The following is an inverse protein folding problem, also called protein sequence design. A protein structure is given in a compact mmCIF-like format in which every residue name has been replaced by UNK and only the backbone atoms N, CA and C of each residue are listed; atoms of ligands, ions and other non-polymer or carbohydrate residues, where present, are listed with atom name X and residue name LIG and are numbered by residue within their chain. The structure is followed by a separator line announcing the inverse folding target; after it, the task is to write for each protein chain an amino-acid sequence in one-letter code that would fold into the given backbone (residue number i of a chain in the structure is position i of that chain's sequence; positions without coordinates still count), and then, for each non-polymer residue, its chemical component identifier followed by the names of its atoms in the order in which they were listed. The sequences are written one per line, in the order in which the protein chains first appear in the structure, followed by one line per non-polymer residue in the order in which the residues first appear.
data_IF_778417857298
#
_entry.id   IF_778417857298
#
_cell.length_a   1.000
_cell.length_b   1.000
_cell.length_c   1.000
_cell.angle_alpha   90.00
_cell.angle_beta   90.00
_cell.angle_gamma   90.00
#
_symmetry.space_group_name_H-M   'P 1'
#
loop_
_entity.id
_entity.type
_entity.pdbx_description
1 polymer ?
#
# COMPACT_ATOMS: atom_id res chain seq x y z
N UNK A 1 9.86 -13.93 -9.32
CA UNK A 1 9.38 -13.17 -8.21
C UNK A 1 10.44 -11.81 -7.86
N UNK A 2 11.77 -12.35 -7.68
CA UNK A 2 12.71 -11.21 -7.29
C UNK A 2 12.89 -10.05 -8.61
N UNK A 3 12.24 -10.55 -9.88
CA UNK A 3 11.90 -9.53 -10.85
C UNK A 3 11.00 -8.22 -10.81
N UNK A 4 10.62 -8.32 -9.51
CA UNK A 4 9.31 -7.30 -9.14
C UNK A 4 9.96 -6.00 -8.34
N UNK A 5 9.80 -4.68 -8.21
CA UNK A 5 9.97 -4.27 -7.37
C UNK A 5 9.35 -4.44 -6.29
N UNK A 6 10.18 -4.59 -4.61
CA UNK A 6 9.56 -4.65 -3.31
C UNK A 6 7.89 -4.37 -2.96
N UNK A 7 7.71 -3.44 -3.40
CA UNK A 7 6.01 -2.69 -3.10
C UNK A 7 5.48 -3.68 -3.77
N UNK A 8 5.63 -4.73 -4.85
CA UNK A 8 4.22 -5.47 -5.56
C UNK A 8 4.92 -6.90 -4.73
N UNK A 9 6.08 -7.40 -3.85
CA UNK A 9 5.78 -8.66 -3.70
C UNK A 9 5.42 -8.60 -2.25
N UNK A 10 5.47 -7.43 -1.40
CA UNK A 10 4.72 -7.93 0.12
C UNK A 10 3.60 -7.14 0.53
N UNK A 11 2.69 -7.06 1.52
CA UNK A 11 1.80 -6.38 1.75
C UNK A 11 2.20 -5.14 1.97
N UNK A 12 1.71 -3.93 1.70
CA UNK A 12 1.60 -2.51 1.93
C UNK A 12 1.63 -2.73 3.47
N UNK A 13 2.56 -2.00 4.52
CA UNK A 13 2.90 -1.72 5.87
C UNK A 13 2.41 -0.31 6.01
N UNK A 14 1.27 0.55 7.10
CA UNK A 14 1.13 1.52 7.11
C UNK A 14 2.41 2.81 7.73
N UNK A 15 2.24 3.53 7.21
CA UNK A 15 3.58 4.41 7.72
C UNK A 15 3.38 5.61 8.77
N UNK A 16 4.16 5.14 9.54
CA UNK A 16 4.11 6.23 10.96
C UNK A 16 5.07 7.36 11.07
N UNK A 17 5.16 8.59 10.65
CA UNK A 17 5.74 9.55 10.97
C UNK A 17 6.20 9.79 13.00
N UNK A 18 7.50 9.96 13.01
CA UNK A 18 7.98 10.17 14.33
C UNK A 18 8.64 11.65 14.38
N UNK A 19 8.19 12.38 15.29
CA UNK A 19 9.00 13.81 15.28
C UNK A 19 9.31 14.12 16.52
N UNK A 20 10.22 14.52 17.03
CA UNK A 20 11.23 15.04 18.10
C UNK A 20 11.69 13.96 19.23
N UNK A 21 12.22 13.97 19.61
CA UNK A 21 12.99 12.94 21.25
C UNK A 21 13.37 11.64 20.03
N UNK A 22 14.22 12.00 19.03
CA UNK A 22 15.12 11.05 18.69
C UNK A 22 15.07 9.44 19.51
N UNK A 23 16.09 9.74 20.37
CA UNK A 23 16.51 8.99 21.77
C UNK A 23 15.03 7.46 22.20
N UNK A 24 13.77 7.94 21.76
CA UNK A 24 12.05 6.90 21.70
C UNK A 24 12.43 6.44 20.31
N UNK A 25 12.54 6.74 19.45
CA UNK A 25 11.79 6.56 17.85
C UNK A 25 12.65 5.31 17.59
N UNK A 26 13.93 4.30 18.10
CA UNK A 26 14.52 3.26 17.83
C UNK A 26 13.50 2.41 18.51
N UNK A 27 13.09 2.66 19.69
CA UNK A 27 12.28 1.60 20.70
C UNK A 27 10.78 1.35 20.27
N UNK A 28 10.59 2.23 19.52
CA UNK A 28 8.58 2.22 19.19
C UNK A 28 9.17 1.87 18.58
N UNK A 29 9.71 1.92 17.07
CA UNK A 29 10.15 1.11 15.92
C UNK A 29 9.95 0.08 15.89
N UNK A 30 11.39 -0.77 16.73
CA UNK A 30 11.13 -1.89 17.55
C UNK A 30 10.12 -2.24 18.16
N UNK A 31 9.23 -2.01 18.08
CA UNK A 31 7.87 -2.44 18.86
C UNK A 31 6.91 -2.40 17.54
N UNK A 32 6.59 -1.37 17.18
CA UNK A 32 5.33 -1.33 16.05
C UNK A 32 5.87 -2.27 14.71
N UNK A 33 7.71 -3.04 14.56
CA UNK A 33 7.75 -3.81 14.08
C UNK A 33 6.96 -5.12 14.48
N UNK A 34 7.33 -5.65 15.24
CA UNK A 34 7.03 -6.75 16.06
C UNK A 34 5.43 -6.39 16.37
N UNK A 35 4.71 -6.12 16.46
CA UNK A 35 3.80 -6.05 16.18
C UNK A 35 2.19 -6.71 15.69
N UNK A 36 1.59 -6.87 15.78
CA UNK A 36 0.38 -7.80 14.20
C UNK A 36 -1.11 -7.01 13.92
N UNK A 37 -1.08 -6.20 13.46
CA UNK A 37 -0.25 -5.95 12.05
C UNK A 37 1.10 -5.22 12.09
N UNK A 38 2.62 -5.30 11.37
CA UNK A 38 3.24 -4.29 11.82
C UNK A 38 3.29 -3.39 10.99
N UNK A 39 3.80 -2.37 11.72
CA UNK A 39 4.01 -0.71 10.91
C UNK A 39 5.30 -0.08 11.01
N UNK A 40 5.53 0.64 9.36
CA UNK A 40 6.46 1.12 9.03
C UNK A 40 6.42 2.26 9.87
N UNK A 41 8.04 2.56 9.95
CA UNK A 41 8.35 3.92 10.73
C UNK A 41 9.36 5.10 10.07
N UNK A 42 9.10 6.09 10.31
CA UNK A 42 10.38 6.65 9.77
C UNK A 42 10.15 8.25 10.84
N UNK A 43 11.83 8.02 10.86
CA UNK A 43 12.05 9.06 12.12
C UNK A 43 12.27 10.58 11.08
N UNK A 44 11.72 11.81 12.28
CA UNK A 44 11.72 12.91 11.77
C UNK A 44 12.34 13.33 12.98
N UNK A 45 13.86 13.99 12.72
CA UNK A 45 14.34 14.75 14.08
C UNK A 45 13.49 15.86 14.56
N UNK A 46 13.11 16.55 14.05
CA UNK A 46 12.65 17.74 14.66
C UNK A 46 11.24 18.22 13.66
N UNK A 47 10.62 19.12 14.13
CA UNK A 47 9.56 19.93 13.58
C UNK A 47 9.77 20.24 12.31
N UNK A 48 10.79 20.98 12.33
CA UNK A 48 11.24 21.68 11.01
C UNK A 48 10.99 20.28 9.87
N UNK A 49 12.05 19.25 10.02
CA UNK A 49 11.28 18.20 9.03
C UNK A 49 10.47 17.61 8.96
N UNK A 50 9.34 17.94 9.69
CA UNK A 50 8.02 17.66 9.30
C UNK A 50 7.75 18.23 7.90
N UNK A 51 7.97 19.01 7.41
CA UNK A 51 8.38 19.40 5.92
C UNK A 51 8.38 18.29 4.60
N UNK A 52 9.13 17.40 5.32
CA UNK A 52 9.61 16.07 4.23
C UNK A 52 8.25 15.40 4.35
N UNK A 53 7.03 15.96 4.91
CA UNK A 53 5.79 15.07 5.41
C UNK A 53 4.90 15.50 4.16
N UNK A 54 5.29 16.97 3.77
CA UNK A 54 4.53 17.51 3.16
C UNK A 54 4.14 17.34 1.50
N UNK A 55 3.46 17.73 0.93
CA UNK A 55 3.54 17.93 -0.46
C UNK A 55 2.28 18.06 -1.24
N UNK A 56 2.54 17.89 -2.49
CA UNK A 56 1.20 19.09 -3.76
C UNK A 56 -0.01 19.20 -3.15
N UNK A 57 -0.63 20.10 -3.08
CA UNK A 57 -1.70 20.40 -2.50
C UNK A 57 -2.78 19.47 -3.68
N UNK A 58 -4.01 19.28 -2.98
CA UNK A 58 -4.99 18.31 -3.44
C UNK A 58 -5.61 19.25 -3.64
N UNK A 59 -5.82 18.97 -5.47
CA UNK A 59 -7.09 19.56 -6.16
C UNK A 59 -8.26 19.24 -6.07
N UNK A 60 -9.43 19.64 -6.27
CA UNK A 60 -10.89 19.51 -5.68
C UNK A 60 -11.66 18.27 -6.31
N UNK A 61 -12.38 17.94 -5.97
CA UNK A 61 -13.03 16.59 -5.86
C UNK A 61 -13.53 16.28 -7.45
N UNK A 62 -14.22 17.83 -7.90
CA UNK A 62 -14.40 17.93 -8.72
C UNK A 62 -13.98 18.63 -9.79
N UNK A 63 -12.54 18.79 -9.82
CA UNK A 63 -11.69 19.28 -10.36
C UNK A 63 -11.65 18.57 -11.86
N UNK A 64 -11.63 18.64 -13.23
CA UNK A 64 -11.57 18.35 -14.28
C UNK A 64 -9.95 18.34 -14.66
N UNK A 65 -9.53 16.89 -14.95
CA UNK A 65 -7.95 16.34 -14.95
C UNK A 65 -7.80 16.44 -16.66
N UNK A 66 -6.40 17.13 -16.64
CA UNK A 66 -6.78 16.53 -18.30
C UNK A 66 -6.14 14.77 -18.41
N UNK A 67 -6.37 14.58 -20.18
CA UNK A 67 -6.14 13.28 -20.52
C UNK A 67 -4.81 12.59 -19.58
N UNK A 68 -4.66 11.66 -18.91
CA UNK A 68 -3.14 10.99 -18.42
C UNK A 68 -2.32 10.93 -19.41
N UNK A 69 -0.91 11.22 -19.25
CA UNK A 69 -0.02 10.41 -20.49
C UNK A 69 -0.24 9.28 -20.18
N UNK A 70 -0.60 8.06 -19.33
CA UNK A 70 -0.39 6.75 -19.28
C UNK A 70 -1.58 6.30 -18.11
N UNK A 71 -2.16 4.74 -17.58
CA UNK A 71 -2.45 4.56 -17.26
C UNK A 71 -2.10 4.88 -15.12
N UNK A 72 -1.23 3.77 -15.03
CA UNK A 72 -0.62 3.96 -13.83
C UNK A 72 0.26 5.34 -13.65
N UNK A 73 0.70 5.55 -12.46
CA UNK A 73 2.00 6.99 -11.95
C UNK A 73 2.80 6.00 -11.68
N UNK A 74 3.86 6.05 -12.28
CA UNK A 74 4.96 5.71 -11.50
C UNK A 74 5.28 6.22 -10.39
N UNK A 75 5.69 5.03 -9.13
CA UNK A 75 6.45 5.49 -7.98
C UNK A 75 5.19 5.65 -7.41
N UNK A 76 3.87 5.67 -7.73
CA UNK A 76 2.98 6.18 -6.58
C UNK A 76 2.91 5.10 -5.59
N UNK A 77 2.70 3.94 -5.73
CA UNK A 77 2.80 2.68 -4.69
C UNK A 77 3.95 3.34 -3.74
N UNK A 78 5.33 2.85 -4.29
CA UNK A 78 6.60 3.50 -3.36
C UNK A 78 6.63 4.32 -2.55
N UNK A 79 5.88 5.96 -2.98
CA UNK A 79 5.48 6.48 -2.55
C UNK A 79 4.70 7.00 -1.49
N UNK A 80 3.81 5.93 -1.42
CA UNK A 80 2.62 5.36 -0.56
C UNK A 80 3.34 4.28 0.47
N UNK A 81 4.24 3.69 0.45
CA UNK A 81 5.15 2.58 1.23
C UNK A 81 5.95 3.54 2.24
N UNK A 82 6.57 4.23 1.55
CA UNK A 82 7.71 4.91 2.08
C UNK A 82 7.99 6.01 2.73
N UNK A 83 7.63 7.44 2.23
CA UNK A 83 7.55 8.49 2.06
C UNK A 83 5.99 8.97 2.61
N UNK A 84 4.87 8.90 1.90
CA UNK A 84 3.29 9.20 2.66
C UNK A 84 2.96 8.65 4.07
N UNK A 85 3.30 9.30 5.22
CA UNK A 85 2.86 8.50 6.05
C UNK A 85 1.08 8.77 6.70
N UNK A 86 0.56 8.04 7.11
CA UNK A 86 -0.82 8.00 7.45
C UNK A 86 -0.59 8.67 8.81
N UNK A 87 -0.01 8.49 9.77
CA UNK A 87 0.46 9.07 11.29
C UNK A 87 1.13 10.13 11.61
N UNK A 88 1.41 10.84 11.90
CA UNK A 88 2.59 11.35 12.71
C UNK A 88 2.44 11.75 13.93
N UNK A 89 3.41 11.13 14.79
CA UNK A 89 3.39 10.95 16.28
C UNK A 89 4.44 11.91 16.81
N UNK A 90 4.03 13.30 17.40
CA UNK A 90 4.98 14.50 17.81
C UNK A 90 5.47 14.08 19.41
N UNK A 91 6.37 13.69 19.70
CA UNK A 91 7.02 13.78 21.08
C UNK A 91 7.62 14.86 21.67
N UNK A 92 6.71 14.83 23.08
CA UNK A 92 7.59 16.00 23.67
C UNK A 92 7.52 15.89 25.09
N UNK A 93 8.40 15.91 25.55
CA UNK A 93 8.81 16.16 27.23
C UNK A 93 7.44 16.60 27.69
N UNK A 94 7.24 16.26 29.07
CA UNK A 94 5.85 16.78 30.03
C UNK A 94 6.45 18.36 30.89
N UNK A 95 7.91 18.26 31.31
CA UNK A 95 8.37 19.56 31.18
C UNK A 95 8.07 21.04 29.83
N UNK A 96 7.74 20.63 28.81
CA UNK A 96 8.04 21.20 27.76
C UNK A 96 6.37 21.65 27.71
N UNK A 97 5.66 20.85 28.26
CA UNK A 97 4.33 20.94 28.06
C UNK A 97 3.57 21.76 29.13
N UNK A 98 4.00 21.70 30.62
CA UNK A 98 3.36 21.66 31.52
C UNK A 98 4.61 22.87 32.40
N UNK A 99 5.67 23.41 32.00
CA UNK A 99 6.32 24.00 32.61
C UNK A 99 6.13 25.58 32.35
N UNK A 100 6.63 26.29 32.09
CA UNK A 100 6.84 27.73 32.42
C UNK A 100 6.21 27.87 30.90
N UNK A 101 5.59 29.06 30.87
CA UNK A 101 5.02 29.86 29.10
C UNK A 101 5.59 29.52 27.94
N UNK A 102 6.82 29.89 28.35
CA UNK A 102 7.86 30.02 27.26
C UNK A 102 7.93 28.91 26.48
N UNK A 103 8.35 27.78 26.84
CA UNK A 103 8.30 26.02 26.85
C UNK A 103 6.69 25.61 26.32
N UNK A 104 5.90 25.89 26.63
CA UNK A 104 4.23 25.94 26.57
C UNK A 104 4.41 26.41 24.84
N UNK A 105 4.64 27.92 24.72
CA UNK A 105 4.67 28.52 23.36
C UNK A 105 5.27 28.11 22.45
N UNK A 106 6.43 27.23 22.80
CA UNK A 106 7.27 26.71 21.94
C UNK A 106 6.58 25.21 21.55
N UNK A 107 5.98 24.35 22.01
CA UNK A 107 5.17 23.74 21.59
C UNK A 107 4.25 23.59 20.81
N UNK A 108 3.22 24.61 21.33
CA UNK A 108 2.74 25.64 20.17
C UNK A 108 2.94 25.56 18.65
N UNK A 109 3.85 26.19 18.95
CA UNK A 109 4.83 26.67 17.37
C UNK A 109 4.87 25.76 16.42
N UNK A 110 6.07 24.49 17.52
CA UNK A 110 5.84 23.08 16.72
C UNK A 110 4.76 22.09 16.42
N UNK A 111 3.91 22.58 17.00
CA UNK A 111 3.04 21.66 16.49
C UNK A 111 1.79 22.36 15.53
N UNK A 112 2.03 24.06 15.38
CA UNK A 112 1.75 24.79 14.59
C UNK A 112 2.32 24.20 12.76
N UNK A 113 3.37 24.03 13.02
CA UNK A 113 4.73 23.76 11.94
C UNK A 113 4.01 22.39 11.30
N UNK A 114 4.29 21.53 12.24
CA UNK A 114 3.52 20.66 11.78
C UNK A 114 2.66 20.52 10.97
N UNK A 115 1.17 20.83 11.26
CA UNK A 115 -0.03 21.06 10.96
C UNK A 115 0.22 21.42 9.79
N UNK A 116 0.90 23.05 9.45
CA UNK A 116 1.32 23.59 8.41
C UNK A 116 1.78 22.48 7.49
N UNK A 117 2.75 21.17 7.97
CA UNK A 117 3.61 21.15 6.96
C UNK A 117 2.84 19.69 5.92
N UNK A 118 1.75 19.37 6.85
CA UNK A 118 0.64 17.84 6.64
C UNK A 118 -0.83 18.87 5.68
N UNK A 119 -0.43 19.90 6.12
CA UNK A 119 -2.32 20.88 5.31
C UNK A 119 -2.51 20.58 3.57
N UNK A 120 -3.73 19.85 4.32
CA UNK A 120 -4.42 19.33 2.98
C UNK A 120 -4.36 17.96 2.65
N UNK A 121 -3.31 17.25 3.57
CA UNK A 121 -3.14 16.17 3.98
C UNK A 121 -4.18 15.29 5.20
N UNK A 122 -4.46 14.10 5.08
CA UNK A 122 -5.08 13.76 5.54
C UNK A 122 -4.49 13.02 6.88
N UNK A 123 -3.12 13.67 7.08
CA UNK A 123 -2.75 12.46 8.17
C UNK A 123 -2.99 12.94 9.58
N UNK A 124 -3.32 11.84 10.50
CA UNK A 124 -3.09 12.11 11.85
C UNK A 124 -2.60 12.25 12.68
N UNK A 125 -2.76 13.27 13.44
CA UNK A 125 -1.46 13.52 14.22
C UNK A 125 -1.76 13.30 15.91
N UNK A 126 -0.82 12.76 16.84
CA UNK A 126 -0.86 12.40 17.95
C UNK A 126 0.20 13.26 18.62
N UNK A 127 0.20 13.49 19.63
CA UNK A 127 1.18 14.30 20.59
C UNK A 127 1.31 12.78 21.49
N UNK A 128 2.47 12.58 22.05
CA UNK A 128 3.39 12.05 23.22
C UNK A 128 4.06 12.70 23.99
N UNK A 129 3.11 12.72 25.33
CA UNK A 129 3.90 13.17 26.38
C UNK A 129 5.27 12.15 26.97
N UNK A 130 6.01 12.55 26.50
CA UNK A 130 7.16 11.54 27.12
C UNK A 130 7.52 11.85 28.34
N UNK A 131 7.22 10.81 29.49
CA UNK A 131 7.48 11.75 31.28
C UNK A 131 8.41 10.12 32.07
N UNK A 132 8.98 10.69 32.98
CA UNK A 132 9.50 9.59 33.92
C UNK A 132 8.38 8.62 34.51
N UNK A 133 8.05 9.53 35.46
CA UNK A 133 7.04 8.46 36.30
C UNK A 133 5.72 8.50 35.70
N UNK A 134 4.32 7.53 36.26
CA UNK A 134 2.86 7.50 35.61
C UNK A 134 2.53 8.41 36.36
N UNK A 135 2.88 9.91 36.43
CA UNK A 135 1.97 11.06 37.20
C UNK A 135 0.66 11.17 36.23
N UNK A 136 -0.21 11.44 36.79
CA UNK A 136 -1.15 11.56 36.16
C UNK A 136 -1.39 13.01 35.33
N UNK A 137 -2.14 13.14 34.12
CA UNK A 137 -2.09 14.31 33.40
C UNK A 137 -2.86 15.16 33.78
N UNK A 138 -3.61 14.76 35.43
CA UNK A 138 -4.93 15.90 35.29
C UNK A 138 -4.74 16.64 36.01
N UNK A 139 -3.31 17.21 35.98
CA UNK A 139 -2.68 18.78 36.76
C UNK A 139 -3.16 20.24 35.41
N UNK A 140 -3.70 19.61 34.65
CA UNK A 140 -4.22 20.73 33.29
C UNK A 140 -4.63 20.21 32.28
N UNK A 141 -5.88 19.40 32.62
CA UNK A 141 -6.90 19.38 31.44
C UNK A 141 -7.32 20.46 30.53
N UNK A 142 -7.00 21.92 31.18
CA UNK A 142 -7.00 23.30 30.12
C UNK A 142 -5.68 23.13 29.15
N UNK A 143 -4.82 22.35 29.41
CA UNK A 143 -3.38 22.36 28.65
C UNK A 143 -3.67 21.18 27.51
N UNK A 144 -4.16 20.12 28.23
CA UNK A 144 -4.68 19.34 27.17
C UNK A 144 -5.58 19.40 26.47
N UNK A 145 -6.66 19.84 26.75
CA UNK A 145 -8.08 20.30 25.77
C UNK A 145 -7.46 21.52 24.86
N UNK A 146 -6.71 22.28 25.05
CA UNK A 146 -5.70 23.44 24.46
C UNK A 146 -5.05 22.92 22.99
N UNK A 147 -4.37 21.82 23.57
CA UNK A 147 -3.83 21.23 22.35
C UNK A 147 -4.48 20.13 21.39
N UNK A 148 -5.51 19.66 22.41
CA UNK A 148 -6.61 18.96 21.00
C UNK A 148 -6.64 20.03 20.56
N UNK A 149 -7.65 21.08 21.05
CA UNK A 149 -8.39 21.82 20.08
C UNK A 149 -7.38 22.26 18.88
N UNK A 150 -6.01 22.54 19.35
CA UNK A 150 -4.65 23.03 18.04
C UNK A 150 -4.64 21.83 17.14
N UNK A 151 -4.42 20.54 17.52
CA UNK A 151 -4.55 19.76 16.83
C UNK A 151 -5.39 18.93 15.81
N UNK A 152 -6.68 19.49 15.78
CA UNK A 152 -8.25 19.80 15.17
C UNK A 152 -8.27 18.24 14.83
N UNK A 153 -7.64 17.35 15.40
CA UNK A 153 -8.13 15.70 15.41
C UNK A 153 -8.78 15.19 16.85
N UNK A 154 -9.69 13.76 16.84
CA UNK A 154 -10.30 13.16 17.24
C UNK A 154 -9.78 13.27 18.58
N UNK A 155 -10.73 12.97 19.95
CA UNK A 155 -10.43 13.07 21.02
C UNK A 155 -9.02 12.61 21.68
N UNK A 156 -8.63 11.69 21.06
CA UNK A 156 -7.85 10.64 21.66
C UNK A 156 -6.51 10.69 21.02
N UNK A 157 -6.04 12.50 20.57
CA UNK A 157 -4.92 13.00 20.09
C UNK A 157 -4.06 13.10 20.99
N UNK A 158 -3.86 13.47 22.28
CA UNK A 158 -2.70 13.26 23.53
C UNK A 158 -2.83 11.86 24.40
N UNK A 159 -1.65 11.43 24.27
CA UNK A 159 -1.29 10.81 25.30
C UNK A 159 -0.30 10.11 26.29
N UNK A 160 -0.28 10.08 26.79
CA UNK A 160 0.81 9.51 28.24
C UNK A 160 2.32 8.47 27.80
N UNK A 161 2.97 8.79 27.36
CA UNK A 161 4.76 7.94 26.91
C UNK A 161 5.35 8.25 28.26
N UNK A 162 5.12 7.03 28.75
CA UNK A 162 5.74 6.74 30.23
C UNK A 162 7.44 6.17 30.31
N UNK A 163 8.34 6.19 30.68
CA UNK A 163 9.89 5.73 30.51
C UNK A 163 10.69 5.29 31.61
N UNK A 164 9.98 5.54 32.69
CA UNK A 164 10.62 5.12 33.95
C UNK A 164 10.83 3.87 34.04
N UNK A 165 9.63 3.13 33.92
CA UNK A 165 9.44 1.46 34.28
C UNK A 165 9.52 0.45 33.06
N UNK A 166 10.33 -0.62 32.80
CA UNK A 166 9.84 -1.27 31.69
C UNK A 166 8.16 -1.74 31.40
N UNK A 167 7.93 -2.25 32.40
CA UNK A 167 6.15 -2.32 32.74
C UNK A 167 5.41 -1.17 31.78
N UNK A 168 5.94 0.10 32.61
CA UNK A 168 4.78 1.13 32.50
C UNK A 168 5.15 1.74 30.92
N UNK A 169 6.65 1.60 30.37
CA UNK A 169 6.83 1.92 29.09
C UNK A 169 6.40 0.63 27.85
N UNK A 170 6.32 -0.77 28.06
CA UNK A 170 5.54 -2.13 27.40
C UNK A 170 4.23 -1.37 27.15
N UNK A 171 3.69 -1.19 28.40
CA UNK A 171 1.53 -0.23 28.48
C UNK A 171 2.07 0.80 27.61
N UNK A 172 2.66 1.85 27.91
CA UNK A 172 2.95 3.01 26.91
C UNK A 172 3.11 2.91 25.31
N UNK A 173 3.89 1.76 25.40
CA UNK A 173 4.18 1.38 23.82
C UNK A 173 2.71 0.86 23.00
N UNK A 174 2.37 -0.50 24.07
CA UNK A 174 0.91 -1.17 23.54
C UNK A 174 0.20 0.10 23.05
N UNK A 175 -0.42 1.02 24.11
CA UNK A 175 -1.42 1.83 23.73
C UNK A 175 -1.14 3.16 22.71
N UNK A 176 0.23 3.50 22.07
CA UNK A 176 0.26 4.10 21.35
C UNK A 176 0.22 3.09 19.95
N UNK A 177 0.84 2.01 20.05
CA UNK A 177 0.30 0.99 18.61
C UNK A 177 -0.61 0.82 18.50
N UNK A 178 -1.35 0.86 19.23
CA UNK A 178 -2.97 0.48 19.22
C UNK A 178 -3.99 1.20 18.67
N UNK A 179 -3.54 2.79 19.37
CA UNK A 179 -3.89 4.04 18.76
C UNK A 179 -3.40 4.39 17.11
N UNK A 180 -2.61 4.34 17.67
CA UNK A 180 -1.45 5.03 15.78
C UNK A 180 -2.37 3.86 14.89
N UNK A 181 -2.94 2.51 15.34
CA UNK A 181 -3.14 1.48 14.28
C UNK A 181 -4.29 1.85 13.88
N UNK A 182 -5.31 1.97 14.70
CA UNK A 182 -6.44 2.70 14.45
C UNK A 182 -6.62 3.73 13.93
N UNK A 183 -5.59 5.16 13.92
CA UNK A 183 -5.84 6.37 13.16
C UNK A 183 -5.44 5.81 11.60
N UNK A 184 -4.36 5.25 11.53
CA UNK A 184 -3.81 4.43 10.44
C UNK A 184 -4.83 3.87 9.47
N UNK A 185 -5.60 3.30 10.07
CA UNK A 185 -6.73 2.72 9.77
C UNK A 185 -8.04 3.37 9.24
N UNK A 186 -8.29 4.66 9.92
CA UNK A 186 -8.94 5.64 9.49
C UNK A 186 -8.64 6.32 8.58
N UNK A 187 -7.28 6.61 8.59
CA UNK A 187 -6.12 7.58 7.38
C UNK A 187 -6.88 6.87 5.76
N UNK A 188 -6.53 5.59 5.64
CA UNK A 188 -6.82 4.75 4.39
C UNK A 188 -7.99 4.54 4.50
N UNK A 189 -9.30 4.23 4.89
CA UNK A 189 -10.58 4.67 4.71
C UNK A 189 -10.96 5.47 4.33
N UNK A 190 -10.63 6.92 4.78
CA UNK A 190 -10.87 7.98 4.37
C UNK A 190 -10.35 8.39 2.86
N UNK A 191 -9.38 7.78 2.56
CA UNK A 191 -8.14 7.90 1.29
C UNK A 191 -9.01 7.22 0.05
N UNK A 192 -9.41 6.06 0.83
CA UNK A 192 -9.85 5.37 -0.27
C UNK A 192 -11.63 5.74 -0.37
N UNK A 193 -12.07 6.23 0.77
CA UNK A 193 -14.30 6.32 0.16
C UNK A 193 -13.51 8.14 -0.50
N UNK A 194 -12.97 8.84 -0.25
CA UNK A 194 -12.34 9.95 -1.51
C UNK A 194 -12.32 9.31 -3.03
N UNK A 195 -11.32 8.75 -3.38
CA UNK A 195 -11.58 8.59 -4.69
C UNK A 195 -12.71 7.49 -4.84
N UNK A 196 -13.10 6.82 -3.87
CA UNK A 196 -14.21 5.67 -4.34
C UNK A 196 -15.60 6.32 -4.72
N UNK A 197 -15.83 7.59 -4.28
CA UNK A 197 -17.01 8.90 -4.51
C UNK A 197 -16.43 9.35 -6.05
N UNK A 198 -15.34 9.79 -6.31
CA UNK A 198 -15.51 10.29 -8.19
C UNK A 198 -15.62 8.73 -8.75
N UNK A 199 -15.10 7.44 -8.43
CA UNK A 199 -15.63 6.05 -9.26
C UNK A 199 -16.96 6.14 -9.84
N UNK A 200 -17.83 6.40 -8.52
CA UNK A 200 -19.46 6.08 -8.22
C UNK A 200 -19.93 7.15 -9.12
N UNK A 201 -19.34 8.72 -8.93
CA UNK A 201 -19.84 10.07 -9.67
C UNK A 201 -19.11 9.52 -10.83
N UNK A 202 -18.42 8.75 -11.68
CA UNK A 202 -18.19 8.85 -12.75
C UNK A 202 -17.54 9.85 -13.27
N UNK A 203 -16.66 10.76 -11.85
CA UNK A 203 -16.43 12.08 -12.47
C UNK A 203 -14.72 12.04 -12.87
N UNK A 204 -14.25 11.36 -14.27
CA UNK A 204 -13.12 10.94 -15.26
C UNK A 204 -13.08 11.85 -16.19
N UNK A 205 -12.35 11.77 -16.44
CA UNK A 205 -12.32 12.16 -18.09
C UNK A 205 -11.38 11.27 -19.02
N UNK A 206 -11.47 10.12 -18.60
CA UNK A 206 -11.14 9.07 -19.29
C UNK A 206 -11.07 7.53 -19.04
N UNK A 207 -10.90 6.51 -19.29
CA UNK A 207 -11.16 5.00 -18.59
C UNK A 207 -9.67 4.63 -18.15
N UNK A 208 -8.71 5.15 -18.27
CA UNK A 208 -7.07 5.08 -17.93
C UNK A 208 -7.33 5.59 -16.29
N UNK A 209 -8.25 6.92 -15.93
CA UNK A 209 -8.45 7.37 -14.49
C UNK A 209 -9.28 5.96 -13.93
N UNK A 210 -10.31 5.45 -14.53
CA UNK A 210 -11.28 4.78 -13.93
C UNK A 210 -10.16 3.60 -13.31
N UNK A 211 -9.29 2.70 -14.25
CA UNK A 211 -8.71 1.87 -14.06
C UNK A 211 -7.68 2.37 -13.16
N UNK A 212 -7.09 3.76 -12.83
CA UNK A 212 -6.06 4.22 -11.84
C UNK A 212 -6.70 4.34 -10.53
N UNK A 213 -8.10 4.72 -10.32
CA UNK A 213 -8.43 4.93 -9.29
C UNK A 213 -9.00 3.60 -8.69
N UNK A 214 -9.82 2.64 -9.53
CA UNK A 214 -10.00 1.35 -8.91
C UNK A 214 -8.63 0.46 -8.27
N UNK A 215 -7.34 0.63 -8.61
CA UNK A 215 -6.00 0.10 -8.41
C UNK A 215 -6.18 0.89 -6.85
N UNK A 216 -5.88 2.84 -7.16
CA UNK A 216 -5.69 3.27 -6.06
C UNK A 216 -6.68 2.61 -4.81
N UNK A 217 -7.73 2.70 -4.75
CA UNK A 217 -8.76 1.73 -3.73
C UNK A 217 -8.45 0.63 -3.01
N UNK A 218 -8.24 -0.46 -4.12
CA UNK A 218 -7.87 -1.82 -4.04
C UNK A 218 -6.28 -1.70 -2.85
N UNK A 219 -5.39 -0.67 -3.10
CA UNK A 219 -4.27 -0.29 -2.83
C UNK A 219 -4.26 0.20 -1.12
N UNK A 220 -5.34 1.09 -1.10
CA UNK A 220 -6.22 1.39 0.20
C UNK A 220 -6.82 0.36 1.02
N UNK A 221 -7.31 -0.31 0.45
CA UNK A 221 -8.01 -1.67 1.20
C UNK A 221 -7.28 -3.02 1.91
N UNK A 222 -6.00 -2.94 1.18
CA UNK A 222 -4.87 -3.61 1.23
C UNK A 222 -3.84 -3.24 2.56
N UNK A 223 -3.73 -1.91 2.53
CA UNK A 223 -3.17 -0.95 3.76
C UNK A 223 -4.14 -1.18 4.96
N UNK A 224 -5.61 -1.49 4.85
CA UNK A 224 -6.04 -1.92 5.95
C UNK A 224 -6.10 -3.28 5.77
N UNK A 225 -5.73 -4.40 5.30
CA UNK A 225 -6.11 -5.78 5.05
C UNK A 225 -7.51 -6.00 4.99
N UNK A 226 -8.15 -5.00 4.17
CA UNK A 226 -9.65 -5.51 3.48
C UNK A 226 -9.29 -6.35 2.45
N UNK A 227 -9.18 -7.36 2.91
CA UNK A 227 -8.55 -8.43 1.23
C UNK A 227 -9.83 -8.23 0.44
N UNK A 228 -10.99 -9.02 0.76
CA UNK A 228 -11.73 -8.76 0.39
C UNK A 228 -12.42 -7.78 -0.98
N UNK A 229 -12.13 -6.72 -0.45
CA UNK A 229 -12.58 -5.03 -1.00
C UNK A 229 -11.56 -4.80 -2.11
N UNK A 230 -9.99 -5.29 -1.66
CA UNK A 230 -9.28 -5.26 -2.29
C UNK A 230 -8.86 -5.92 -3.64
N UNK A 231 -9.38 -7.15 -3.51
CA UNK A 231 -10.13 -8.25 -4.50
C UNK A 231 -10.61 -7.60 -5.37
N UNK A 232 -11.57 -7.34 -5.06
CA UNK A 232 -13.10 -6.57 -5.48
C UNK A 232 -12.65 -5.33 -6.68
N UNK A 233 -11.81 -4.60 -5.76
CA UNK A 233 -11.39 -3.31 -7.02
C UNK A 233 -10.41 -3.68 -7.80
N UNK A 234 -9.36 -4.45 -7.34
CA UNK A 234 -8.42 -4.87 -8.33
C UNK A 234 -8.93 -5.98 -9.71
N UNK A 235 -10.26 -6.72 -9.70
CA UNK A 235 -10.69 -7.45 -10.78
C UNK A 235 -11.70 -6.41 -11.08
N UNK A 236 -12.25 -5.00 -10.94
CA UNK A 236 -12.55 -4.26 -11.33
C UNK A 236 -11.85 -3.25 -12.35
N UNK A 237 -10.42 -3.15 -11.75
CA UNK A 237 -9.57 -2.33 -12.65
C UNK A 237 -8.89 -2.81 -13.64
N UNK A 238 -8.99 -4.54 -13.26
CA UNK A 238 -8.43 -5.14 -14.16
C UNK A 238 -9.16 -5.41 -15.56
N UNK A 239 -10.81 -5.59 -15.04
CA UNK A 239 -11.47 -5.59 -16.81
C UNK A 239 -11.64 -4.42 -16.75
N UNK A 240 -11.51 -3.25 -16.22
CA UNK A 240 -11.38 -1.94 -17.10
C UNK A 240 -10.12 -1.45 -17.70
N UNK A 241 -9.53 -2.04 -17.79
CA UNK A 241 -8.01 -2.19 -18.89
C UNK A 241 -8.22 -2.58 -19.75
N UNK A 242 -9.42 -3.94 -20.43
CA UNK A 242 -9.68 -3.94 -21.63
C UNK A 242 -10.60 -3.36 -22.35
N UNK A 243 -11.13 -2.43 -21.55
CA UNK A 243 -11.96 -1.21 -21.97
C UNK A 243 -11.84 0.27 -22.54
N UNK A 244 -10.15 0.20 -22.16
CA UNK A 244 -9.44 1.69 -22.31
C UNK A 244 -8.92 1.04 -23.93
N UNK A 245 -9.60 2.09 -24.79
CA UNK A 245 -9.05 2.22 -26.54
C UNK A 245 -7.70 2.46 -26.63
N UNK A 246 -8.03 0.95 -27.49
CA UNK A 246 -6.66 0.60 -28.10
C UNK A 246 -6.78 0.73 -29.62
N UNK A 247 -6.14 1.46 -30.48
CA UNK A 247 -6.04 1.54 -31.36
C UNK A 247 -6.25 0.22 -32.31
N UNK A 248 -6.26 0.09 -33.68
CA UNK A 248 -5.74 -1.47 -34.53
C UNK A 248 -4.61 -1.77 -34.00
N UNK A 249 -4.21 -2.64 -33.98
CA UNK A 249 -3.10 -3.21 -33.48
C UNK A 249 -1.91 -2.95 -34.50
N UNK A 250 -2.07 -2.78 -36.03
CA UNK A 250 -1.18 -1.93 -37.21
C UNK A 250 -0.86 -0.72 -36.68
N UNK A 251 -1.63 0.03 -35.61
CA UNK A 251 -1.27 1.45 -35.67
C UNK A 251 -1.28 2.02 -34.24
N UNK A 252 -0.94 0.73 -33.47
CA UNK A 252 -0.67 0.94 -31.78
C UNK A 252 0.75 1.23 -32.17
N UNK A 253 0.93 2.25 -31.24
CA UNK A 253 2.24 2.44 -30.62
C UNK A 253 2.75 1.33 -29.37
N UNK A 254 3.71 0.93 -29.74
CA UNK A 254 4.31 -0.36 -29.51
C UNK A 254 4.39 0.32 -28.09
N UNK A 255 4.84 1.94 -27.38
CA UNK A 255 4.75 2.15 -26.20
C UNK A 255 3.43 2.04 -25.48
N UNK A 256 1.87 1.97 -26.23
CA UNK A 256 1.15 1.74 -25.25
C UNK A 256 0.70 0.46 -25.27
N UNK A 257 0.81 -0.44 -25.94
CA UNK A 257 0.35 -2.28 -25.97
C UNK A 257 1.85 -2.26 -24.71
N UNK A 258 2.88 -2.24 -24.62
CA UNK A 258 3.95 -2.56 -23.46
C UNK A 258 3.34 -1.79 -21.74
N UNK A 259 2.71 -0.45 -22.14
CA UNK A 259 2.33 -0.24 -20.98
C UNK A 259 1.04 -0.88 -20.44
N UNK A 260 0.14 -1.00 -21.14
CA UNK A 260 -1.13 -2.02 -21.24
C UNK A 260 -0.72 -3.24 -20.42
N UNK A 261 0.20 -4.07 -21.25
CA UNK A 261 0.69 -5.66 -20.60
C UNK A 261 1.45 -4.98 -19.45
N UNK A 262 2.32 -4.36 -18.71
CA UNK A 262 2.64 -3.74 -18.09
C UNK A 262 1.49 -3.87 -16.32
N UNK A 263 0.89 -2.49 -16.77
CA UNK A 263 -0.05 -2.65 -15.63
C UNK A 263 -1.22 -3.75 -15.88
N UNK A 264 -1.63 -4.46 -16.73
CA UNK A 264 -2.00 -5.74 -16.47
C UNK A 264 -1.58 -6.74 -15.49
N UNK A 265 0.20 -6.95 -15.75
CA UNK A 265 0.97 -7.78 -15.64
C UNK A 265 0.81 -7.35 -13.72
N UNK A 266 0.64 -6.22 -13.17
CA UNK A 266 0.50 -5.68 -11.87
C UNK A 266 -0.63 -5.73 -11.21
N UNK A 267 -1.68 -6.03 -11.93
CA UNK A 267 -2.93 -6.25 -11.93
C UNK A 267 -3.26 -7.43 -11.25
N UNK A 268 -2.78 -8.82 -12.72
CA UNK A 268 -2.88 -9.66 -12.70
C UNK A 268 -2.19 -10.87 -11.20
N UNK A 269 -1.17 -9.67 -11.27
CA UNK A 269 0.42 -10.32 -10.21
C UNK A 269 -0.49 -9.71 -8.28
N UNK A 270 -1.09 -8.93 -8.73
CA UNK A 270 -1.95 -8.34 -7.13
C UNK A 270 -3.35 -9.57 -6.77
N UNK A 271 -4.22 -10.25 -8.47
CA UNK A 271 -5.26 -10.30 -7.87
C UNK A 271 -4.51 -12.18 -7.36
N UNK A 272 -3.76 -12.49 -8.08
CA UNK A 272 -3.17 -13.97 -7.91
C UNK A 272 -2.78 -13.95 -6.55
N UNK A 273 -1.96 -13.28 -5.84
CA UNK A 273 -1.34 -13.04 -4.88
C UNK A 273 -2.19 -13.16 -3.83
N UNK A 274 -3.22 -12.50 -3.88
CA UNK A 274 -4.22 -12.16 -2.92
C UNK A 274 -5.21 -13.06 -2.74
N UNK A 275 -5.94 -13.95 -3.71
CA UNK A 275 -7.21 -14.96 -4.16
C UNK A 275 -6.04 -16.31 -3.49
N UNK A 276 -4.79 -16.63 -3.75
CA UNK A 276 -3.89 -17.45 -3.05
C UNK A 276 -3.32 -16.95 -1.62
N UNK A 277 -3.28 -15.87 -1.20
CA UNK A 277 -3.53 -15.67 0.37
C UNK A 277 -4.82 -16.01 0.98
N UNK A 278 -5.84 -15.86 0.50
CA UNK A 278 -7.35 -16.26 0.72
C UNK A 278 -7.73 -17.91 0.77
N UNK A 279 -6.53 -18.49 0.25
CA UNK A 279 -7.33 -20.43 -0.17
C UNK A 279 -7.82 -20.39 -1.27
N UNK A 280 -8.10 -19.54 -2.19
CA UNK A 280 -8.73 -19.63 -3.57
C UNK A 280 -8.15 -19.75 -5.10
N UNK A 281 -7.31 -20.85 -4.94
CA UNK A 281 -6.47 -21.65 -5.69
C UNK A 281 -7.32 -21.97 -6.78
N UNK A 282 -8.44 -22.22 -7.35
CA UNK A 282 -8.73 -22.18 -8.19
C UNK A 282 -9.36 -20.76 -8.89
N UNK A 283 -9.52 -19.90 -8.70
CA UNK A 283 -10.31 -18.97 -9.16
C UNK A 283 -8.59 -17.83 -9.68
N UNK A 284 -7.63 -18.54 -8.66
CA UNK A 284 -5.94 -17.57 -9.13
C UNK A 284 -5.66 -18.48 -10.63
N UNK A 285 -5.84 -19.98 -10.58
CA UNK A 285 -5.77 -20.50 -11.91
C UNK A 285 -6.46 -19.96 -12.54
N UNK A 286 -8.12 -19.52 -12.42
CA UNK A 286 -9.10 -19.11 -13.60
C UNK A 286 -8.42 -18.07 -14.05
N UNK A 287 -8.54 -17.00 -12.86
CA UNK A 287 -7.48 -15.48 -13.51
C UNK A 287 -6.46 -15.61 -14.33
N UNK A 288 -4.78 -17.10 -14.42
CA UNK A 288 -4.04 -16.82 -14.89
C UNK A 288 -4.36 -17.28 -16.22
N UNK A 289 -5.06 -18.36 -16.69
CA UNK A 289 -5.74 -18.76 -17.94
C UNK A 289 -6.62 -17.91 -18.88
N UNK A 290 -7.31 -16.85 -18.04
CA UNK A 290 -7.60 -15.51 -18.26
C UNK A 290 -6.86 -14.77 -18.93
N UNK A 291 -6.04 -14.58 -18.33
CA UNK A 291 -4.93 -13.35 -18.70
C UNK A 291 -4.22 -13.63 -19.73
N UNK A 292 -3.47 -14.95 -19.96
CA UNK A 292 -3.07 -15.65 -21.13
C UNK A 292 -4.00 -15.34 -22.35
N UNK A 293 -5.18 -16.19 -22.09
CA UNK A 293 -6.03 -16.36 -23.30
C UNK A 293 -5.88 -14.89 -23.80
N UNK A 294 -6.09 -13.78 -23.28
CA UNK A 294 -6.60 -12.36 -23.72
C UNK A 294 -4.95 -11.80 -24.23
N UNK A 295 -3.92 -12.28 -23.68
CA UNK A 295 -3.05 -11.46 -24.41
C UNK A 295 -2.00 -12.21 -25.15
N UNK A 296 -2.26 -13.53 -25.49
CA UNK A 296 -1.86 -14.63 -26.26
C UNK A 296 -1.98 -13.77 -27.51
N UNK A 297 -3.20 -13.28 -27.97
CA UNK A 297 -3.20 -12.52 -29.59
C UNK A 297 -3.04 -11.05 -29.47
N UNK A 298 -2.17 -10.66 -28.56
CA UNK A 298 -1.68 -9.41 -28.36
C UNK A 298 -0.28 -8.96 -28.46
N UNK A 299 0.59 -10.24 -29.48
CA UNK A 299 1.81 -10.29 -29.84
C UNK A 299 2.51 -8.42 -29.69
N UNK A 300 2.02 -7.83 -30.46
CA UNK A 300 2.72 -6.28 -30.89
C UNK A 300 2.94 -6.45 -32.92
N UNK A 301 4.02 -5.75 -32.90
CA UNK A 301 4.72 -6.13 -33.98
C UNK A 301 5.41 -6.93 -34.02
N UNK A 302 5.56 -7.66 -34.93
CA UNK A 302 6.64 -8.79 -35.58
C UNK A 302 7.91 -8.42 -35.01
N UNK A 303 8.57 -7.69 -34.80
CA UNK A 303 10.29 -7.64 -34.30
C UNK A 303 10.25 -7.31 -33.04
N UNK A 304 8.61 -7.19 -32.41
CA UNK A 304 8.65 -7.29 -30.74
C UNK A 304 8.54 -8.90 -29.95
N UNK A 305 8.09 -9.74 -31.04
CA UNK A 305 7.62 -10.56 -30.83
C UNK A 305 8.52 -11.42 -30.08
N UNK A 306 9.09 -11.68 -29.58
CA UNK A 306 10.17 -12.30 -28.64
C UNK A 306 10.04 -11.62 -27.72
N UNK A 307 9.79 -10.45 -27.60
CA UNK A 307 9.58 -9.57 -25.80
C UNK A 307 8.32 -10.07 -25.07
N UNK A 308 6.70 -10.44 -26.40
CA UNK A 308 5.65 -10.90 -25.98
C UNK A 308 6.07 -11.96 -25.33
N UNK A 309 6.73 -13.09 -25.75
CA UNK A 309 6.57 -14.54 -25.54
C UNK A 309 7.51 -14.48 -24.47
N UNK A 310 8.45 -13.73 -24.27
CA UNK A 310 9.51 -13.88 -22.96
C UNK A 310 8.33 -13.10 -21.19
N UNK A 311 7.48 -12.55 -21.74
CA UNK A 311 6.74 -11.53 -20.76
C UNK A 311 5.83 -12.39 -20.84
N UNK A 312 5.19 -13.55 -21.65
CA UNK A 312 4.10 -14.55 -21.40
C UNK A 312 4.85 -15.89 -20.58
N UNK A 313 6.14 -16.25 -20.80
CA UNK A 313 6.68 -17.07 -20.21
C UNK A 313 6.96 -16.60 -18.55
N UNK A 314 7.44 -15.33 -18.63
CA UNK A 314 7.52 -14.79 -16.97
C UNK A 314 6.43 -14.80 -16.25
N UNK A 315 4.54 -14.65 -16.88
CA UNK A 315 3.70 -15.08 -16.09
C UNK A 315 3.38 -16.45 -15.90
N UNK A 316 3.53 -17.17 -16.65
CA UNK A 316 4.03 -18.82 -15.99
C UNK A 316 5.05 -19.21 -14.47
N UNK A 317 6.06 -18.25 -14.70
CA UNK A 317 7.23 -18.26 -13.91
C UNK A 317 6.57 -18.15 -12.21
N UNK A 318 5.89 -16.93 -12.64
CA UNK A 318 5.66 -15.98 -11.53
C UNK A 318 4.80 -16.87 -10.52
N UNK A 319 3.51 -16.71 -11.61
CA UNK A 319 2.45 -17.66 -10.64
C UNK A 319 3.05 -19.54 -10.59
N UNK A 320 3.61 -19.93 -10.87
CA UNK A 320 4.28 -21.00 -10.32
C UNK A 320 4.90 -21.09 -8.84
N UNK A 321 6.14 -19.98 -9.08
CA UNK A 321 6.19 -19.65 -7.63
C UNK A 321 5.82 -18.88 -6.44
N UNK A 322 4.75 -18.26 -6.86
CA UNK A 322 3.65 -18.24 -5.66
C UNK A 322 2.89 -19.16 -5.50
N UNK A 323 2.69 -19.75 -6.25
CA UNK A 323 1.94 -21.57 -6.31
C UNK A 323 2.66 -22.15 -4.95
N UNK A 324 3.99 -22.48 -5.29
CA UNK A 324 5.19 -23.11 -4.51
C UNK A 324 5.55 -22.62 -3.29
N UNK A 325 5.26 -21.07 -3.10
CA UNK A 325 5.68 -20.44 -1.60
C UNK A 325 4.37 -20.70 -1.14
N UNK A 326 3.45 -20.80 -1.52
CA UNK A 326 1.94 -21.06 -0.92
C UNK A 326 1.78 -22.36 -0.19
N UNK A 327 2.14 -23.08 -1.18
CA UNK A 327 2.31 -24.69 -0.88
C UNK A 327 3.06 -24.97 0.44
N UNK A 328 4.24 -24.15 0.26
CA UNK A 328 5.02 -24.38 1.72
C UNK A 328 5.01 -23.77 3.05
N UNK A 329 3.96 -22.79 2.78
CA UNK A 329 3.92 -22.21 3.90
C UNK A 329 2.73 -22.85 4.48
N UNK A 330 1.77 -23.71 3.81
CA UNK A 330 0.28 -24.63 4.50
C UNK A 330 0.97 -25.97 4.79
N UNK A 331 2.26 -26.51 4.74
CA UNK A 331 2.51 -27.56 5.13
C UNK A 331 1.75 -28.66 4.47
N UNK A 332 0.90 -28.42 3.27
CA UNK A 332 0.18 -29.53 2.75
C UNK A 332 1.06 -29.63 1.61
N UNK A 333 1.40 -31.62 1.63
CA UNK A 333 1.53 -32.02 0.76
C UNK A 333 0.55 -31.57 -0.29
N UNK A 334 1.24 -31.70 -1.41
CA UNK A 334 0.12 -31.20 -2.81
C UNK A 334 -0.99 -32.18 -2.49
N UNK A 335 -1.98 -32.00 -2.30
CA UNK A 335 -2.80 -33.06 -2.14
C UNK A 335 -3.33 -32.93 -4.23
N UNK A 336 -3.37 -34.26 -4.42
CA UNK A 336 -3.66 -34.42 -6.17
C UNK A 336 -4.61 -33.93 -7.34
N UNK A 337 -5.42 -33.22 -6.25
CA UNK A 337 -6.15 -32.08 -7.19
C UNK A 337 -5.54 -31.17 -7.14
N UNK A 338 -4.55 -30.33 -6.41
CA UNK A 338 -4.03 -28.92 -6.78
C UNK A 338 -2.82 -29.37 -7.84
N UNK A 339 -2.39 -30.20 -7.78
CA UNK A 339 -1.48 -30.69 -8.73
C UNK A 339 -1.96 -30.89 -9.86
N UNK A 340 -2.89 -31.95 -9.97
CA UNK A 340 -3.89 -32.09 -11.19
C UNK A 340 -4.63 -31.23 -12.02
N UNK A 341 -5.14 -30.34 -10.94
CA UNK A 341 -5.62 -28.89 -11.47
C UNK A 341 -4.15 -27.93 -12.37
N UNK A 342 -3.42 -27.49 -12.08
CA UNK A 342 -2.33 -27.09 -12.14
C UNK A 342 -1.41 -27.96 -13.31
N UNK A 343 -0.93 -29.36 -13.62
CA UNK A 343 -0.91 -30.20 -14.61
C UNK A 343 -1.57 -30.22 -15.92
N UNK A 344 -3.15 -29.67 -15.76
CA UNK A 344 -4.12 -29.80 -16.49
C UNK A 344 -3.67 -28.33 -17.00
N UNK A 345 -3.80 -27.77 -16.28
CA UNK A 345 -3.82 -26.19 -16.97
C UNK A 345 -2.45 -25.68 -17.33
N UNK A 346 -1.17 -26.83 -17.58
CA UNK A 346 -0.35 -26.43 -18.13
C UNK A 346 -0.36 -27.29 -19.47
N UNK A 347 -1.48 -28.18 -19.13
CA UNK A 347 -1.69 -29.00 -21.00
C UNK A 347 -2.98 -28.94 -21.60
N UNK A 348 -3.51 -28.49 -21.09
CA UNK A 348 -4.68 -27.99 -21.99
C UNK A 348 -4.31 -26.49 -22.56
N UNK A 349 -3.76 -26.05 -22.14
CA UNK A 349 -3.20 -25.12 -23.12
C UNK A 349 -2.24 -25.12 -24.52
N UNK A 350 -1.74 -26.48 -24.16
CA UNK A 350 -0.93 -27.39 -25.19
C UNK A 350 -1.71 -28.02 -26.45
N UNK A 351 -2.59 -27.12 -27.50
CA UNK A 351 -2.83 -27.92 -28.55
C UNK A 351 -2.10 -28.18 -29.53
N UNK A 352 -0.45 -28.46 -29.19
CA UNK A 352 0.73 -28.27 -30.20
C UNK A 352 1.47 -29.82 -29.75
N UNK A 353 1.85 -30.49 -31.18
CA UNK A 353 1.70 -32.04 -31.78
C UNK A 353 3.24 -32.59 -30.42
N UNK A 354 2.92 -33.90 -30.21
CA UNK A 354 3.88 -34.43 -29.08
C UNK A 354 5.87 -34.42 -29.09
N UNK A 355 6.24 -33.27 -29.83
CA UNK A 355 7.50 -32.84 -30.10
C UNK A 355 7.67 -31.75 -28.83
N UNK A 356 6.60 -31.04 -28.49
CA UNK A 356 6.69 -30.09 -27.37
C UNK A 356 6.51 -30.58 -25.57
N UNK A 357 6.78 -31.90 -25.46
CA UNK A 357 6.52 -32.68 -23.88
C UNK A 357 7.48 -32.74 -23.49
N UNK A 358 8.70 -32.92 -23.90
CA UNK A 358 10.00 -33.21 -23.30
C UNK A 358 11.07 -31.94 -22.90
N UNK A 359 10.85 -31.76 -21.36
CA UNK A 359 11.64 -30.68 -20.81
C UNK A 359 13.06 -30.72 -21.07
N UNK A 360 13.79 -31.89 -21.32
CA UNK A 360 14.93 -32.31 -21.09
C UNK A 360 16.17 -31.72 -22.71
N UNK A 361 15.14 -31.00 -23.67
CA UNK A 361 16.21 -31.06 -24.84
C UNK A 361 16.36 -28.78 -24.71
N UNK A 362 16.22 -28.32 -23.99
CA UNK A 362 17.01 -26.91 -23.45
C UNK A 362 18.27 -26.37 -23.41
N UNK A 363 18.85 -27.23 -22.86
CA UNK A 363 20.55 -27.40 -21.97
C UNK A 363 21.12 -28.13 -22.54
N UNK A 364 21.58 -27.99 -24.31
CA UNK A 364 22.76 -28.10 -24.61
C UNK A 364 22.90 -27.35 -25.76
N UNK A 365 23.46 -26.07 -25.59
CA UNK A 365 24.38 -25.53 -26.27
C UNK A 365 24.67 -24.38 -25.71
#
# INVERSE_FOLDING_TARGET
MEEYPEEFRTPPLPLVAFIGLPEFHLQVTHYLRAEQPPLATVSIPDAIGAASLAGKERRPPDAKLPSPLGVLKAGWLAKHRQKAASVAVAFFPREKIFGDPNQWLSVCTQIDAIKAAIRGRNIKVVVAIAQANAAPLDASEERLQALRKRVETEARCCVPFVTGDVAQLRTSLANLAKLVGELAATFYREEGRRIKTRVEKKAYSSPEFSVRYNFKIAVYAEFRRDWVAAVKYYNAAYTLLHEVPTPPQELQPVQRLVEAKSVAEILHLKLVTLLLHSGNTLEAVTQLRRHLAWYRAREGPPEGAFLHWAWVSKQYKVFGELLQSRLAVAGEKPTGGVVAAVTAAVTASAGGGEREQQPAFYFQL
#
